data_IF_131291077743
#
_entry.id   IF_131291077743
#
_cell.length_a   1.000
_cell.length_b   1.000
_cell.length_c   1.000
_cell.angle_alpha   90.00
_cell.angle_beta   90.00
_cell.angle_gamma   90.00
#
_symmetry.space_group_name_H-M   'P 1'
#
loop_
_entity.id
_entity.type
_entity.pdbx_description
1 polymer ?
#
# COMPACT_ATOMS: atom_id res chain seq x y z
N UNK A 1 -0.85 -3.80 22.26
CA UNK A 1 -1.49 -3.74 21.66
C UNK A 1 -3.03 -3.89 21.57
N UNK A 2 -3.97 -2.71 21.54
CA UNK A 2 -5.09 -3.11 21.28
C UNK A 2 -6.56 -3.74 21.12
N UNK A 3 -7.36 -4.80 20.91
CA UNK A 3 -7.88 -5.34 20.13
C UNK A 3 -8.62 -4.92 19.61
N UNK A 4 -9.09 -3.67 19.81
CA UNK A 4 -10.46 -2.88 19.37
C UNK A 4 -9.43 -2.38 17.64
N UNK A 5 -8.46 -2.06 17.56
CA UNK A 5 -7.43 -1.81 16.62
C UNK A 5 -7.46 -2.37 15.26
N UNK A 6 -7.74 -3.64 15.67
CA UNK A 6 -7.87 -5.03 14.94
C UNK A 6 -9.06 -4.81 14.13
N UNK A 7 -10.11 -5.31 14.61
CA UNK A 7 -11.91 -4.74 14.46
C UNK A 7 -11.23 -4.59 13.04
N UNK A 8 -11.17 -2.66 13.79
CA UNK A 8 -11.49 -1.48 12.25
C UNK A 8 -10.47 -1.90 11.42
N UNK A 9 -9.44 -2.06 11.56
CA UNK A 9 -8.53 -2.63 10.46
C UNK A 9 -9.21 -3.80 9.27
N UNK A 10 -9.67 -4.71 9.88
CA UNK A 10 -10.26 -5.68 9.05
C UNK A 10 -11.52 -5.50 8.55
N UNK A 11 -12.29 -4.66 9.14
CA UNK A 11 -13.82 -4.88 8.71
C UNK A 11 -13.77 -4.35 7.12
N UNK A 12 -12.68 -3.43 6.87
CA UNK A 12 -13.27 -2.91 5.40
C UNK A 12 -12.06 -4.57 4.46
N UNK A 13 -12.02 -4.75 4.84
CA UNK A 13 -11.04 -6.12 4.59
C UNK A 13 -12.58 -7.15 3.68
N UNK A 14 -13.30 -7.06 5.09
CA UNK A 14 -14.63 -8.65 5.49
C UNK A 14 -15.59 -7.47 4.78
N UNK A 15 -15.95 -6.66 4.36
CA UNK A 15 -17.14 -5.93 3.96
C UNK A 15 -16.59 -5.87 1.96
N UNK A 16 -15.43 -6.02 1.79
CA UNK A 16 -14.98 -6.16 0.64
C UNK A 16 -15.30 -7.62 0.23
N UNK A 17 -14.80 -8.34 0.89
CA UNK A 17 -14.65 -10.02 0.63
C UNK A 17 -16.18 -10.56 0.69
N UNK A 18 -17.49 -9.92 1.14
CA UNK A 18 -18.76 -9.88 1.34
C UNK A 18 -19.53 -9.43 0.41
N UNK A 19 -18.80 -8.65 -0.45
CA UNK A 19 -19.72 -7.81 -1.62
C UNK A 19 -19.25 -8.10 -2.60
N UNK A 20 -17.40 -8.87 -2.93
CA UNK A 20 -17.57 -9.37 -4.01
C UNK A 20 -16.85 -11.07 -4.14
N UNK A 21 -17.99 -11.39 -2.69
CA UNK A 21 -17.89 -12.87 -2.96
C UNK A 21 -18.31 -13.58 -4.14
N UNK A 22 -17.83 -14.73 -4.62
CA UNK A 22 -17.95 -15.45 -5.67
C UNK A 22 -17.75 -14.59 -7.20
N UNK A 23 -17.45 -13.33 -7.17
CA UNK A 23 -16.67 -12.93 -8.30
C UNK A 23 -15.22 -13.38 -8.89
N UNK A 24 -15.53 -13.92 -10.02
CA UNK A 24 -13.81 -14.46 -10.94
C UNK A 24 -12.22 -13.38 -10.36
N UNK A 25 -12.89 -12.56 -11.37
CA UNK A 25 -11.92 -11.24 -11.00
C UNK A 25 -11.51 -10.49 -9.87
N UNK A 26 -12.20 -10.90 -8.93
CA UNK A 26 -11.71 -10.64 -7.50
C UNK A 26 -10.69 -11.83 -6.38
N UNK A 27 -11.62 -12.99 -7.05
CA UNK A 27 -10.41 -14.05 -6.39
C UNK A 27 -9.40 -13.91 -7.09
N UNK A 28 -9.07 -13.67 -8.85
CA UNK A 28 -7.96 -13.86 -9.13
C UNK A 28 -6.66 -12.59 -8.76
N UNK A 29 -7.31 -11.27 -8.51
CA UNK A 29 -6.96 -10.40 -7.92
C UNK A 29 -6.04 -10.93 -6.30
N UNK A 30 -7.14 -11.14 -5.55
CA UNK A 30 -6.90 -12.04 -4.04
C UNK A 30 -5.64 -13.02 -4.53
N UNK A 31 -5.68 -13.85 -5.46
CA UNK A 31 -4.27 -14.93 -5.69
C UNK A 31 -3.23 -14.10 -5.97
N UNK A 32 -3.40 -13.05 -7.32
CA UNK A 32 -1.71 -12.13 -7.14
C UNK A 32 -1.48 -11.21 -5.92
N UNK A 33 -2.16 -10.80 -5.05
CA UNK A 33 -1.84 -10.09 -4.03
C UNK A 33 -1.00 -11.21 -2.79
N UNK A 34 -1.30 -12.47 -2.97
CA UNK A 34 -1.30 -13.76 -2.05
C UNK A 34 0.58 -13.71 -2.46
N UNK A 35 0.44 -13.51 -3.90
CA UNK A 35 1.72 -13.64 -4.50
C UNK A 35 3.03 -13.70 -3.59
N UNK A 36 4.32 -14.09 -2.99
CA UNK A 36 5.66 -13.85 -2.91
C UNK A 36 6.11 -12.64 -3.91
N UNK A 37 6.22 -12.29 -5.08
CA UNK A 37 6.58 -11.52 -5.77
C UNK A 37 6.08 -9.51 -5.72
N UNK A 38 4.97 -10.16 -5.43
CA UNK A 38 4.10 -8.71 -4.81
C UNK A 38 3.72 -8.24 -3.36
N UNK A 39 4.64 -9.58 -2.53
CA UNK A 39 4.87 -9.13 -1.09
C UNK A 39 6.08 -8.47 -1.09
N UNK A 40 7.20 -9.12 -2.10
CA UNK A 40 8.39 -8.44 -2.12
C UNK A 40 8.40 -6.81 -2.79
N UNK A 41 7.68 -6.23 -3.84
CA UNK A 41 7.38 -5.12 -4.60
C UNK A 41 6.59 -4.40 -3.23
N UNK A 42 5.82 -4.79 -2.45
CA UNK A 42 4.97 -3.66 -1.31
C UNK A 42 6.32 -3.16 -0.26
N UNK A 43 6.80 -4.73 0.29
CA UNK A 43 8.26 -4.14 0.92
C UNK A 43 8.97 -3.14 0.39
N UNK A 44 9.65 -2.86 -0.98
CA UNK A 44 10.03 -1.77 -1.60
C UNK A 44 9.43 -0.98 -1.52
N UNK A 45 8.07 -0.67 -1.91
CA UNK A 45 7.06 0.67 -1.64
C UNK A 45 7.40 1.04 -0.33
N UNK A 46 7.15 0.56 0.81
CA UNK A 46 7.38 0.95 2.36
C UNK A 46 8.67 1.14 2.36
N UNK A 47 9.49 0.70 1.67
CA UNK A 47 10.86 1.83 2.01
C UNK A 47 11.34 2.81 1.10
N UNK A 48 10.46 3.08 -0.11
CA UNK A 48 10.42 4.24 -0.95
C UNK A 48 9.29 5.75 0.62
N UNK A 49 8.63 4.68 0.84
CA UNK A 49 7.53 5.48 1.45
C UNK A 49 8.36 5.88 2.99
N UNK A 50 9.23 5.00 3.31
CA UNK A 50 10.05 5.09 4.90
C UNK A 50 11.13 6.51 4.00
N UNK A 51 11.88 6.46 3.32
CA UNK A 51 12.97 7.22 2.65
C UNK A 51 11.97 9.00 2.35
N UNK A 52 11.08 8.48 1.57
CA UNK A 52 10.34 10.31 1.35
C UNK A 52 9.95 10.47 2.97
N UNK A 53 9.32 9.82 3.43
CA UNK A 53 8.86 10.28 5.03
C UNK A 53 9.97 10.89 6.05
N UNK A 54 10.97 10.21 5.88
CA UNK A 54 12.87 10.86 6.53
C UNK A 54 13.00 12.04 6.12
N UNK A 55 13.17 12.14 4.40
CA UNK A 55 12.88 13.11 4.03
C UNK A 55 12.71 14.49 3.82
N UNK A 56 10.72 14.36 4.25
CA UNK A 56 9.68 14.96 4.83
C UNK A 56 10.02 15.55 5.87
N UNK A 57 10.55 14.79 6.87
CA UNK A 57 10.87 15.42 7.98
C UNK A 57 12.09 16.10 8.05
N UNK A 58 12.92 16.08 7.12
CA UNK A 58 14.03 16.64 7.26
C UNK A 58 13.82 18.10 6.53
N UNK A 59 13.58 18.35 5.20
CA UNK A 59 12.87 19.45 4.65
C UNK A 59 11.57 19.52 4.91
N UNK A 60 10.65 19.93 5.69
CA UNK A 60 9.39 20.08 5.77
C UNK A 60 8.69 21.27 4.73
N UNK A 61 9.25 21.66 3.19
CA UNK A 61 8.80 22.71 2.54
C UNK A 61 8.00 21.89 2.12
N UNK A 62 6.71 22.67 1.33
CA UNK A 62 5.75 22.52 0.95
C UNK A 62 6.25 21.57 -0.81
N UNK A 63 7.19 22.47 -0.92
CA UNK A 63 7.54 21.89 -2.66
C UNK A 63 8.17 20.68 -2.33
N UNK A 64 8.78 20.25 -1.58
CA UNK A 64 10.08 18.77 -0.99
C UNK A 64 8.85 18.18 -0.75
N UNK A 65 7.39 18.40 0.40
CA UNK A 65 6.54 17.39 0.19
C UNK A 65 5.91 16.95 -0.92
N UNK A 66 5.48 17.84 -1.50
CA UNK A 66 4.91 17.80 -3.05
C UNK A 66 5.82 16.64 -4.12
N UNK A 67 7.31 17.11 -4.42
CA UNK A 67 8.10 16.24 -5.18
C UNK A 67 7.77 14.93 -4.51
N UNK A 68 8.65 15.00 -3.14
CA UNK A 68 8.87 13.31 -2.75
C UNK A 68 7.89 12.47 -2.83
N UNK A 69 6.26 13.03 -2.44
CA UNK A 69 5.37 12.62 -2.69
C UNK A 69 5.02 12.11 -4.27
N UNK A 70 5.25 12.64 -4.90
CA UNK A 70 4.89 12.37 -6.13
C UNK A 70 5.75 11.27 -6.86
N UNK A 71 7.31 11.46 -6.10
CA UNK A 71 8.58 10.42 -6.49
C UNK A 71 7.82 9.05 -6.15
N UNK A 72 7.58 9.04 -4.79
CA UNK A 72 6.85 8.10 -3.98
C UNK A 72 6.34 7.63 -4.25
N UNK A 73 4.85 7.88 -4.83
CA UNK A 73 4.01 7.57 -6.20
C UNK A 73 4.32 7.21 -6.93
N UNK A 74 5.49 8.00 -7.83
CA UNK A 74 6.00 7.22 -9.43
C UNK A 74 6.10 5.72 -8.77
N UNK A 75 7.72 5.82 -8.24
CA UNK A 75 8.27 4.89 -7.90
C UNK A 75 7.19 3.52 -7.55
N UNK A 76 5.96 3.69 -6.60
CA UNK A 76 5.33 2.71 -6.08
C UNK A 76 4.47 2.36 -7.36
N UNK A 77 3.96 2.98 -8.34
CA UNK A 77 3.66 2.27 -9.18
C UNK A 77 4.17 1.82 -10.35
N UNK A 78 5.51 1.99 -10.45
CA UNK A 78 6.43 1.15 -11.61
C UNK A 78 6.55 0.14 -10.69
N UNK A 79 6.81 0.00 -9.31
CA UNK A 79 7.32 -1.21 -8.73
C UNK A 79 6.10 -2.12 -8.11
N UNK A 80 4.94 -1.64 -7.91
CA UNK A 80 3.74 -2.86 -8.23
C UNK A 80 3.30 -3.32 -9.66
N UNK A 81 3.61 -2.30 -10.97
CA UNK A 81 3.40 -2.70 -12.34
C UNK A 81 4.27 -4.05 -12.81
N UNK A 82 5.25 -3.51 -12.43
CA UNK A 82 6.41 -4.08 -13.45
C UNK A 82 6.51 -5.69 -12.75
#
# INVERSE_FOLDING_TARGET
MSTRLRILLTWPRRALDWLCQGRPDYEAFKHRRSSPSHRARRTRALYVWAGASLLMLICPSPGCLLTAGLIATFVSFTLLDG
#
